data_IF_936887969982
#
_entry.id   IF_936887969982
#
_cell.length_a   1.000
_cell.length_b   1.000
_cell.length_c   1.000
_cell.angle_alpha   90.00
_cell.angle_beta   90.00
_cell.angle_gamma   90.00
#
_symmetry.space_group_name_H-M   'P 1'
#
loop_
_entity.id
_entity.type
_entity.pdbx_description
1 polymer ?
#
# COMPACT_ATOMS: atom_id res chain seq x y z
N UNK A 1 23.06 -17.48 10.08
CA UNK A 1 23.28 -19.06 9.42
C UNK A 1 24.41 -19.88 9.90
N UNK A 2 24.35 -20.99 10.31
CA UNK A 2 25.35 -21.48 10.94
C UNK A 2 25.97 -22.96 10.19
N UNK A 3 27.02 -23.55 10.69
CA UNK A 3 28.18 -24.89 9.67
C UNK A 3 27.06 -25.80 9.60
N UNK A 4 25.75 -26.19 10.40
CA UNK A 4 25.20 -27.10 10.26
C UNK A 4 23.99 -26.83 8.91
N UNK A 5 23.60 -25.96 9.04
CA UNK A 5 22.56 -25.47 8.04
C UNK A 5 23.67 -25.39 6.51
N UNK A 6 24.57 -25.43 6.46
CA UNK A 6 25.41 -25.58 4.90
C UNK A 6 25.41 -27.19 4.90
N UNK A 7 26.15 -27.83 5.98
CA UNK A 7 26.34 -29.29 5.53
C UNK A 7 24.71 -29.85 5.45
N UNK A 8 23.87 -29.51 6.11
CA UNK A 8 22.53 -30.19 5.72
C UNK A 8 22.18 -29.18 3.73
N UNK A 9 22.26 -28.68 3.53
CA UNK A 9 22.08 -28.05 2.24
C UNK A 9 22.79 -28.68 1.11
N UNK A 10 24.44 -28.86 1.62
CA UNK A 10 25.27 -29.63 0.74
C UNK A 10 24.89 -31.12 0.45
N UNK A 11 24.68 -31.66 1.82
CA UNK A 11 24.17 -33.08 1.66
C UNK A 11 22.76 -33.66 0.58
N UNK A 12 21.96 -32.77 0.81
CA UNK A 12 20.44 -32.78 0.07
C UNK A 12 20.89 -32.24 -1.31
N UNK A 13 21.28 -31.25 -1.16
CA UNK A 13 21.92 -31.37 -3.06
C UNK A 13 22.68 -32.19 -3.83
N UNK A 14 23.70 -32.66 -2.66
CA UNK A 14 24.15 -34.08 -3.55
C UNK A 14 23.67 -35.42 -3.41
N UNK A 15 22.36 -35.25 -2.54
CA UNK A 15 21.51 -36.36 -2.92
C UNK A 15 20.83 -36.27 -4.23
N UNK A 16 20.11 -35.02 -4.42
CA UNK A 16 18.99 -34.81 -5.54
C UNK A 16 20.50 -35.13 -7.05
N UNK A 17 21.50 -34.12 -6.69
CA UNK A 17 22.58 -35.19 -7.73
C UNK A 17 22.48 -36.18 -8.57
N UNK A 18 22.71 -36.51 -7.36
CA UNK A 18 22.73 -38.50 -7.11
C UNK A 18 21.75 -38.98 -7.92
N UNK A 19 20.19 -38.09 -7.98
CA UNK A 19 19.08 -38.87 -8.09
C UNK A 19 18.57 -39.73 -7.01
N UNK A 20 18.73 -39.46 -5.87
CA UNK A 20 18.32 -40.32 -4.51
C UNK A 20 17.34 -39.36 -3.70
N UNK A 21 17.19 -38.45 -3.94
CA UNK A 21 15.78 -37.28 -3.63
C UNK A 21 15.32 -37.00 -4.53
N UNK A 22 14.17 -36.26 -4.39
CA UNK A 22 13.39 -35.07 -5.35
C UNK A 22 13.00 -33.87 -4.53
N UNK A 23 13.01 -32.82 -4.97
CA UNK A 23 12.60 -31.79 -4.93
C UNK A 23 11.63 -31.25 -4.14
N UNK A 24 10.26 -31.76 -4.34
CA UNK A 24 9.34 -32.10 -3.69
C UNK A 24 9.94 -32.31 -2.20
N UNK A 25 10.27 -33.24 -2.10
CA UNK A 25 10.55 -33.69 -0.90
C UNK A 25 10.88 -32.65 0.71
N UNK A 26 11.18 -31.59 0.32
CA UNK A 26 11.78 -31.21 0.85
C UNK A 26 11.15 -30.16 1.49
N UNK A 27 10.25 -29.59 0.24
CA UNK A 27 8.80 -29.05 0.88
C UNK A 27 7.81 -29.71 1.41
N UNK A 28 7.56 -30.67 1.00
CA UNK A 28 6.62 -31.43 2.13
C UNK A 28 7.21 -31.99 3.59
N UNK A 29 8.27 -31.96 3.60
CA UNK A 29 9.07 -32.26 4.84
C UNK A 29 9.03 -31.27 6.03
N UNK A 30 9.44 -29.84 5.25
CA UNK A 30 9.01 -28.88 6.07
C UNK A 30 7.30 -28.52 6.52
N UNK A 31 6.57 -28.94 5.46
CA UNK A 31 4.92 -28.67 5.71
C UNK A 31 4.65 -29.82 7.03
N UNK A 32 5.66 -30.78 7.14
CA UNK A 32 4.94 -31.79 8.26
C UNK A 32 5.91 -31.59 9.08
N UNK A 33 6.68 -30.76 9.16
CA UNK A 33 7.08 -30.36 10.97
C UNK A 33 8.51 -31.08 11.00
N UNK A 34 8.90 -31.61 9.51
CA UNK A 34 10.12 -32.05 9.64
C UNK A 34 10.38 -33.62 9.83
N UNK A 35 9.33 -33.97 9.60
CA UNK A 35 9.06 -35.47 10.37
C UNK A 35 8.68 -35.99 8.71
N UNK A 36 8.77 -37.62 8.91
CA UNK A 36 7.49 -38.27 7.28
C UNK A 36 8.88 -38.35 5.99
N UNK A 37 9.82 -38.00 6.33
CA UNK A 37 10.37 -38.82 5.46
C UNK A 37 12.57 -38.87 5.59
N UNK A 38 12.65 -40.02 5.73
CA UNK A 38 13.22 -41.03 6.83
C UNK A 38 14.74 -40.49 6.40
N UNK A 39 14.90 -40.02 4.90
CA UNK A 39 16.03 -39.65 4.40
C UNK A 39 16.37 -37.92 4.97
N UNK A 40 15.75 -37.02 4.77
CA UNK A 40 16.24 -35.69 4.86
C UNK A 40 16.21 -35.89 6.82
N UNK A 41 15.39 -36.09 7.31
CA UNK A 41 15.82 -36.43 8.86
C UNK A 41 16.99 -37.07 9.18
N UNK A 42 17.36 -38.34 8.73
CA UNK A 42 18.64 -38.84 8.48
C UNK A 42 20.04 -37.77 7.96
N UNK A 43 19.61 -36.60 7.73
CA UNK A 43 20.65 -35.85 7.25
C UNK A 43 20.37 -34.35 7.83
N UNK A 44 19.33 -34.00 8.29
CA UNK A 44 19.19 -33.47 9.29
C UNK A 44 20.26 -33.69 10.34
N UNK A 45 20.04 -34.66 11.11
CA UNK A 45 20.18 -35.68 12.11
C UNK A 45 21.94 -35.07 12.23
N UNK A 46 22.50 -35.74 11.39
CA UNK A 46 23.58 -36.35 10.94
C UNK A 46 24.11 -34.18 10.57
N UNK A 47 23.82 -33.72 10.38
CA UNK A 47 24.34 -32.06 10.26
C UNK A 47 24.09 -31.60 11.60
N UNK A 48 23.38 -31.48 12.02
CA UNK A 48 23.19 -31.45 13.55
C UNK A 48 23.90 -31.68 14.63
N UNK A 49 24.13 -32.87 14.36
CA UNK A 49 25.13 -34.22 15.43
C UNK A 49 24.26 -34.65 16.42
N UNK A 50 22.91 -35.18 15.99
CA UNK A 50 21.69 -36.00 16.77
C UNK A 50 21.80 -36.83 16.67
N UNK A 51 22.97 -37.54 15.82
CA UNK A 51 23.06 -38.57 15.76
C UNK A 51 24.07 -39.48 16.86
N UNK A 52 24.70 -38.48 17.92
CA UNK A 52 25.26 -38.69 18.84
C UNK A 52 24.39 -38.78 20.12
N UNK A 53 23.93 -40.39 20.02
CA UNK A 53 22.71 -40.30 21.41
C UNK A 53 23.80 -40.15 23.02
N UNK A 54 23.78 -38.94 23.29
CA UNK A 54 23.01 -40.55 25.40
C UNK A 54 23.18 -39.52 26.04
N UNK A 55 22.96 -37.86 26.03
CA UNK A 55 22.34 -37.34 27.53
C UNK A 55 21.69 -36.13 26.92
N UNK A 56 20.68 -35.59 26.29
CA UNK A 56 20.24 -34.30 26.21
C UNK A 56 18.72 -34.82 25.68
N UNK A 57 17.59 -33.94 26.57
CA UNK A 57 16.61 -34.13 26.43
C UNK A 57 15.98 -34.11 24.88
N UNK A 58 15.50 -35.24 24.09
CA UNK A 58 15.65 -35.62 22.61
C UNK A 58 14.61 -34.36 22.04
N UNK A 59 13.43 -34.41 22.60
CA UNK A 59 12.41 -33.56 22.45
C UNK A 59 12.92 -31.98 22.26
N UNK A 60 13.13 -31.57 23.55
CA UNK A 60 13.62 -30.02 23.63
C UNK A 60 14.71 -29.83 22.68
N UNK A 61 15.59 -30.46 22.60
CA UNK A 61 17.00 -29.96 21.21
C UNK A 61 16.31 -30.40 20.09
N UNK A 62 15.34 -31.06 19.70
CA UNK A 62 15.02 -31.21 18.29
C UNK A 62 14.20 -29.78 18.01
N UNK A 63 13.50 -29.28 19.10
CA UNK A 63 12.62 -28.03 19.15
C UNK A 63 13.44 -27.30 18.64
N UNK A 64 14.71 -27.28 19.60
CA UNK A 64 15.64 -26.04 19.48
C UNK A 64 16.54 -25.52 18.02
N UNK A 65 16.93 -26.69 17.78
CA UNK A 65 17.20 -27.16 16.46
C UNK A 65 16.25 -26.46 15.44
N UNK A 66 15.38 -27.03 15.34
CA UNK A 66 14.13 -27.08 13.95
C UNK A 66 14.37 -25.47 14.24
N UNK A 67 14.26 -24.98 14.99
CA UNK A 67 13.60 -23.33 15.02
C UNK A 67 14.79 -22.76 14.92
N UNK A 68 16.52 -23.06 15.09
CA UNK A 68 17.52 -22.52 14.36
C UNK A 68 17.99 -22.82 13.20
N UNK A 69 17.21 -23.78 12.09
CA UNK A 69 17.30 -23.99 11.34
C UNK A 69 16.41 -22.96 10.38
N UNK A 70 15.19 -22.83 11.44
CA UNK A 70 14.03 -21.98 10.54
C UNK A 70 14.36 -20.47 10.36
N UNK A 71 15.55 -19.85 10.99
CA UNK A 71 15.66 -18.61 11.42
C UNK A 71 16.86 -18.41 10.45
N UNK A 72 17.67 -19.71 10.21
CA UNK A 72 19.10 -19.46 9.04
C UNK A 72 18.40 -19.99 7.84
N UNK A 73 16.83 -20.57 7.67
CA UNK A 73 16.61 -20.25 6.38
C UNK A 73 15.86 -19.29 6.11
N UNK A 74 15.41 -18.54 6.89
CA UNK A 74 14.59 -17.13 6.94
C UNK A 74 15.82 -16.17 6.66
N UNK A 75 16.77 -16.13 7.27
CA UNK A 75 18.18 -15.38 7.10
C UNK A 75 18.48 -15.64 5.37
N UNK A 76 18.86 -16.88 5.01
CA UNK A 76 19.16 -17.23 3.81
C UNK A 76 18.11 -16.55 2.47
N UNK A 77 16.96 -16.68 2.99
CA UNK A 77 15.81 -16.17 1.65
C UNK A 77 15.92 -15.32 1.88
N UNK A 78 15.88 -14.31 3.07
CA UNK A 78 16.22 -12.58 3.29
C UNK A 78 17.70 -12.20 2.61
N UNK A 79 18.60 -12.57 1.96
CA UNK A 79 19.95 -12.57 0.99
C UNK A 79 19.47 -12.61 -0.37
N UNK A 80 18.06 -13.25 -0.59
CA UNK A 80 17.41 -13.07 -2.46
C UNK A 80 16.09 -12.11 -1.88
N UNK A 81 16.24 -11.62 -1.58
CA UNK A 81 14.82 -10.40 -1.08
C UNK A 81 13.46 -11.10 -1.38
N UNK A 82 13.28 -12.65 -0.53
CA UNK A 82 12.31 -13.82 -1.21
C UNK A 82 11.36 -13.35 0.10
N UNK A 83 10.16 -12.73 -0.25
CA UNK A 83 9.15 -12.19 0.52
C UNK A 83 8.72 -12.80 0.76
N UNK A 84 8.03 -14.16 1.80
CA UNK A 84 6.93 -15.09 2.20
C UNK A 84 5.69 -14.67 1.54
N UNK A 85 4.75 -16.00 0.99
CA UNK A 85 3.99 -15.54 -0.11
C UNK A 85 2.75 -15.09 0.76
N UNK A 86 2.61 -15.36 1.82
CA UNK A 86 1.51 -15.22 3.22
C UNK A 86 1.71 -13.11 2.58
N UNK A 87 2.99 -12.77 3.43
CA UNK A 87 2.85 -11.32 3.30
C UNK A 87 2.59 -10.72 1.86
N UNK A 88 2.98 -11.36 1.07
CA UNK A 88 2.60 -11.08 -0.52
C UNK A 88 1.16 -10.72 -0.93
N UNK A 89 0.05 -12.13 -0.52
CA UNK A 89 -1.16 -11.97 -0.64
C UNK A 89 -1.79 -11.08 0.25
N UNK A 90 -1.09 -10.83 1.63
CA UNK A 90 -1.98 -9.34 2.73
C UNK A 90 -1.32 -8.73 1.81
N UNK A 91 -0.02 -8.15 1.40
CA UNK A 91 0.14 -7.17 0.38
C UNK A 91 -1.05 -6.48 -0.56
N UNK A 92 -0.99 -7.46 -1.18
CA UNK A 92 -2.12 -7.93 -2.64
C UNK A 92 -3.63 -7.21 -1.89
N UNK A 93 -3.99 -7.88 -1.17
CA UNK A 93 -5.61 -7.87 -0.58
C UNK A 93 -5.60 -6.20 -0.30
N UNK A 94 -4.67 -5.45 0.73
CA UNK A 94 -4.34 -3.95 0.67
C UNK A 94 -4.66 -3.16 -0.49
N UNK A 95 -3.19 -3.34 -1.15
CA UNK A 95 -3.45 -2.94 -2.49
C UNK A 95 -4.65 -2.52 -3.18
N UNK A 96 -5.39 -4.21 -3.61
CA UNK A 96 -6.56 -4.17 -3.98
C UNK A 96 -8.04 -2.74 -3.27
N UNK A 97 -7.85 -2.92 -1.87
CA UNK A 97 -8.92 -2.24 -0.92
C UNK A 97 -8.54 -0.78 -1.20
N UNK A 98 -7.06 -0.40 -1.34
CA UNK A 98 -6.74 1.17 -1.46
C UNK A 98 -7.42 1.28 -2.78
N UNK A 99 -6.63 0.44 -3.61
CA UNK A 99 -7.49 0.90 -4.93
C UNK A 99 -9.59 1.31 -5.59
N UNK A 100 -9.76 0.09 -4.96
CA UNK A 100 -11.35 0.56 -4.49
C UNK A 100 -11.90 2.00 -3.47
N UNK A 101 -10.93 1.93 -3.15
CA UNK A 101 -10.97 3.24 -2.39
C UNK A 101 -10.68 4.90 -2.90
N UNK A 102 -9.50 4.79 -3.74
CA UNK A 102 -9.43 6.01 -5.02
C UNK A 102 -10.48 5.90 -5.64
N UNK A 103 -10.78 4.53 -6.03
CA UNK A 103 -11.98 4.63 -7.50
C UNK A 103 -13.22 5.66 -6.52
N UNK A 104 -13.45 5.04 -5.72
CA UNK A 104 -14.70 5.78 -4.85
C UNK A 104 -14.54 7.40 -4.28
N UNK A 105 -13.01 7.49 -3.88
CA UNK A 105 -13.00 9.16 -3.81
C UNK A 105 -12.73 9.76 -4.75
N UNK A 106 -12.16 9.53 -5.76
CA UNK A 106 -12.09 10.16 -7.14
C UNK A 106 -13.61 10.38 -7.86
N UNK A 107 -14.85 9.06 -7.84
CA UNK A 107 -16.17 9.48 -8.03
C UNK A 107 -16.59 10.60 -6.80
N UNK A 108 -16.58 10.50 -5.79
CA UNK A 108 -16.91 11.41 -4.87
C UNK A 108 -16.82 12.89 -5.25
N UNK A 109 -15.45 13.27 -5.52
CA UNK A 109 -15.04 14.38 -6.06
C UNK A 109 -15.52 14.99 -7.26
N UNK A 110 -15.25 13.99 -8.40
CA UNK A 110 -16.16 14.74 -9.58
C UNK A 110 -17.64 14.65 -8.77
N UNK A 111 -18.90 14.29 -8.31
CA UNK A 111 -19.98 14.62 -8.41
C UNK A 111 -19.83 15.98 -7.58
N UNK A 112 -19.14 16.01 -6.25
CA UNK A 112 -19.17 17.35 -5.79
C UNK A 112 -18.80 17.88 -6.54
N UNK A 113 -17.40 18.20 -7.74
CA UNK A 113 -17.09 19.67 -8.62
C UNK A 113 -18.44 19.66 -9.68
N UNK A 114 -19.15 18.23 -9.80
CA UNK A 114 -20.14 18.59 -10.94
C UNK A 114 -21.77 19.29 -10.32
N UNK A 115 -21.91 18.86 -8.53
CA UNK A 115 -22.81 19.94 -8.12
C UNK A 115 -22.48 21.42 -8.00
N UNK A 116 -21.06 21.44 -7.46
CA UNK A 116 -20.86 22.68 -7.60
C UNK A 116 -20.65 23.87 -8.95
N UNK A 117 -20.51 23.04 -9.85
CA UNK A 117 -20.71 23.39 -11.28
C UNK A 117 -22.34 23.84 -11.37
N UNK A 118 -23.25 22.85 -10.94
CA UNK A 118 -24.98 22.77 -11.52
C UNK A 118 -25.67 24.00 -10.29
N UNK A 119 -24.88 24.18 -8.98
CA UNK A 119 -25.46 24.73 -8.31
C UNK A 119 -24.84 26.70 -8.73
N UNK A 120 -24.19 27.09 -9.84
CA UNK A 120 -23.49 28.33 -9.74
C UNK A 120 -22.60 28.43 -9.03
N UNK A 121 -22.03 27.59 -7.87
CA UNK A 121 -21.10 27.77 -6.94
C UNK A 121 -19.38 27.57 -7.41
N UNK A 122 -19.80 27.72 -8.43
CA UNK A 122 -18.17 27.42 -9.20
C UNK A 122 -17.65 28.70 -8.66
N UNK A 123 -16.50 28.91 -8.16
CA UNK A 123 -15.96 30.24 -7.74
C UNK A 123 -15.50 31.09 -8.84
N UNK A 124 -15.27 30.36 -10.18
CA UNK A 124 -15.38 31.67 -11.18
C UNK A 124 -16.64 32.05 -11.96
N UNK A 125 -17.62 31.48 -11.26
CA UNK A 125 -19.26 31.68 -12.21
C UNK A 125 -19.72 32.89 -11.06
N UNK A 126 -19.45 32.50 -9.50
CA UNK A 126 -19.77 33.71 -8.47
C UNK A 126 -18.67 34.73 -8.74
N UNK A 127 -17.46 34.82 -9.29
CA UNK A 127 -16.77 36.14 -9.58
C UNK A 127 -17.60 36.78 -10.71
N UNK A 128 -17.72 36.22 -11.47
CA UNK A 128 -18.43 36.83 -12.62
C UNK A 128 -19.57 37.10 -12.01
N UNK A 129 -20.56 36.92 -11.22
CA UNK A 129 -21.75 37.24 -10.83
C UNK A 129 -21.64 38.76 -10.42
N UNK A 130 -20.85 38.65 -9.36
CA UNK A 130 -20.28 39.88 -8.34
C UNK A 130 -19.80 40.69 -9.50
N UNK A 131 -19.31 40.60 -10.48
CA UNK A 131 -18.54 41.75 -11.24
C UNK A 131 -19.71 42.61 -12.14
N UNK A 132 -20.86 41.31 -12.72
CA UNK A 132 -21.95 42.19 -13.27
C UNK A 132 -23.05 43.00 -12.57
N UNK A 133 -22.92 42.42 -11.09
CA UNK A 133 -23.67 43.12 -10.12
C UNK A 133 -23.11 44.72 -9.99
N UNK A 134 -21.68 44.91 -9.74
CA UNK A 134 -20.93 45.79 -9.99
C UNK A 134 -20.68 46.56 -11.22
N UNK A 135 -20.91 45.96 -12.27
CA UNK A 135 -21.32 47.05 -13.05
C UNK A 135 -22.84 47.60 -13.19
N UNK A 136 -23.76 46.53 -12.84
CA UNK A 136 -25.10 47.27 -13.03
C UNK A 136 -25.28 48.74 -11.74
N UNK A 137 -24.43 48.10 -10.90
CA UNK A 137 -25.03 49.39 -9.77
C UNK A 137 -24.20 50.52 -10.01
N UNK A 138 -22.87 50.20 -10.84
CA UNK A 138 -22.25 51.77 -10.74
C UNK A 138 -23.02 52.15 -11.81
N UNK A 139 -23.81 51.90 -13.23
CA UNK A 139 -24.29 52.27 -14.35
C UNK A 139 -25.43 53.34 -13.60
N UNK A 140 -26.45 52.32 -12.63
CA UNK A 140 -28.00 53.19 -11.82
C UNK A 140 -27.14 54.12 -11.15
N UNK A 141 -26.07 54.23 -10.74
CA UNK A 141 -25.25 55.77 -9.60
C UNK A 141 -25.39 56.30 -10.68
N UNK A 142 -24.79 56.33 -11.93
CA UNK A 142 -23.72 57.46 -12.92
C UNK A 142 -25.61 57.81 -13.60
N UNK A 143 -26.43 56.92 -13.56
CA UNK A 143 -27.87 57.21 -14.04
C UNK A 143 -28.69 58.60 -13.05
N UNK A 144 -28.23 58.09 -11.90
CA UNK A 144 -28.91 58.52 -10.32
C UNK A 144 -28.26 60.12 -10.49
N UNK A 145 -27.06 60.16 -11.02
CA UNK A 145 -25.92 61.20 -10.93
C UNK A 145 -26.31 62.19 -12.01
N UNK A 146 -26.40 61.61 -13.34
CA UNK A 146 -27.18 62.48 -14.41
C UNK A 146 -28.42 62.65 -13.89
N UNK A 147 -29.48 62.32 -13.37
CA UNK A 147 -30.55 62.94 -13.13
C UNK A 147 -30.48 63.95 -12.34
N UNK A 148 -29.57 63.79 -10.78
CA UNK A 148 -29.65 64.86 -10.41
C UNK A 148 -29.01 66.07 -11.08
N UNK A 149 -27.75 65.62 -11.55
CA UNK A 149 -27.33 66.90 -12.61
C UNK A 149 -28.40 67.72 -13.25
N UNK A 150 -29.52 66.92 -13.95
CA UNK A 150 -30.30 67.78 -15.45
C UNK A 150 -31.64 68.05 -13.53
N UNK A 151 -32.07 68.03 -12.65
CA UNK A 151 -32.48 68.90 -11.99
C UNK A 151 -31.92 69.89 -11.14
N UNK A 152 -30.52 69.97 -11.41
CA UNK A 152 -29.59 71.09 -10.58
C UNK A 152 -29.11 72.26 -11.94
N UNK A 153 -29.22 71.30 -12.84
CA UNK A 153 -28.83 72.53 -14.28
C UNK A 153 -30.41 73.51 -14.60
N UNK A 154 -31.59 72.11 -14.44
CA UNK A 154 -32.73 72.89 -14.16
C UNK A 154 -33.32 74.28 -13.53
N UNK A 155 -32.90 73.68 -11.94
CA UNK A 155 -32.82 75.34 -11.36
C UNK A 155 -31.93 76.67 -11.42
N UNK A 156 -30.88 76.20 -12.59
CA UNK A 156 -30.22 77.45 -12.62
C UNK A 156 -30.33 78.62 -13.64
N UNK A 157 -31.52 77.92 -14.49
CA UNK A 157 -31.96 79.09 -15.50
C UNK A 157 -32.77 80.01 -14.74
N UNK A 158 -31.94 81.80 -14.68
CA UNK A 158 -32.67 82.62 -13.87
C UNK A 158 -33.97 83.31 -13.81
N UNK A 159 -34.55 84.24 -13.26
CA UNK A 159 -35.14 85.41 -13.07
C UNK A 159 -34.21 85.95 -14.14
N UNK A 160 -34.52 86.58 -15.04
CA UNK A 160 -34.20 88.45 -15.38
C UNK A 160 -34.54 88.37 -17.10
N UNK A 161 -35.79 89.28 -16.50
CA UNK A 161 -36.04 90.53 -17.82
C UNK A 161 -37.30 89.93 -18.67
#
# INVERSE_FOLDING_TARGET
>A
MDRSFYEFWGRYFLALARGRQQYEDVTAWMRQGFQGSENLTEFFRKAYGLDREEKTDTADFWQQTHQSFLASFREYLALFDVVPREDLAALQRENDELKQTVVRLEDIIRRQQDFLGEKGLDPAGMVEGFQGLMQKQTDEFEKLMKSMGHYFDKKKKPLSS
#
